data_IF_573774089144
#
_entry.id   IF_573774089144
#
_cell.length_a   1.000
_cell.length_b   1.000
_cell.length_c   1.000
_cell.angle_alpha   90.00
_cell.angle_beta   90.00
_cell.angle_gamma   90.00
#
_symmetry.space_group_name_H-M   'P 1'
#
loop_
_entity.id
_entity.type
_entity.pdbx_description
1 polymer ?
#
# COMPACT_ATOMS: atom_id res chain seq x y z
N UNK A 1 16.26 37.50 11.78
CA UNK A 1 14.80 37.47 12.36
C UNK A 1 14.13 36.29 12.48
N UNK A 2 13.34 36.03 13.36
CA UNK A 2 12.50 35.16 14.01
C UNK A 2 11.33 35.00 12.47
N UNK A 3 11.05 34.15 11.69
CA UNK A 3 10.18 33.83 10.77
C UNK A 3 8.81 34.50 11.93
N UNK A 4 8.59 34.58 13.13
CA UNK A 4 7.30 34.28 14.08
C UNK A 4 7.69 35.57 15.57
N UNK A 5 6.99 36.26 16.01
CA UNK A 5 7.12 36.74 16.93
C UNK A 5 6.98 35.51 18.30
N UNK A 6 7.60 35.97 19.59
CA UNK A 6 7.84 34.80 20.50
C UNK A 6 6.04 34.58 21.03
N UNK A 7 5.11 35.35 21.10
CA UNK A 7 3.83 35.32 21.22
C UNK A 7 3.16 34.29 20.43
N UNK A 8 3.43 34.42 18.84
CA UNK A 8 2.84 33.53 18.18
C UNK A 8 3.75 32.15 17.67
N UNK A 9 4.92 32.09 18.42
CA UNK A 9 5.44 30.74 18.49
C UNK A 9 4.97 30.02 19.92
N UNK A 10 4.46 30.81 21.20
CA UNK A 10 3.98 30.77 21.93
C UNK A 10 2.60 29.78 21.96
N UNK A 11 1.50 30.13 20.52
CA UNK A 11 0.49 29.77 20.38
C UNK A 11 0.72 28.80 19.41
N UNK A 12 1.64 28.24 18.68
CA UNK A 12 1.59 27.46 18.14
C UNK A 12 1.99 26.45 18.85
N UNK A 13 3.32 26.29 20.23
CA UNK A 13 3.73 25.49 21.02
C UNK A 13 2.19 24.57 21.39
N UNK A 14 1.89 25.67 22.01
CA UNK A 14 0.00 25.49 22.91
C UNK A 14 -0.83 24.83 22.20
N UNK A 15 -0.97 24.92 21.08
CA UNK A 15 -1.56 24.61 20.14
C UNK A 15 -3.24 25.56 20.60
N UNK A 16 -3.11 26.59 20.81
CA UNK A 16 -3.90 27.46 21.56
C UNK A 16 -5.29 27.56 20.95
N UNK A 17 -4.95 27.47 19.52
CA UNK A 17 -6.29 26.93 18.45
C UNK A 17 -6.31 26.23 17.50
N UNK A 18 -6.05 25.11 17.49
CA UNK A 18 -5.72 23.48 16.31
C UNK A 18 -6.26 23.74 15.07
N UNK A 19 -6.61 24.43 14.70
CA UNK A 19 -7.29 24.96 13.19
C UNK A 19 -6.03 26.13 12.68
N UNK A 20 -5.54 27.11 13.67
CA UNK A 20 -4.95 28.85 13.63
C UNK A 20 -3.81 28.06 13.65
N UNK A 21 -3.38 27.30 14.90
CA UNK A 21 -2.06 27.15 15.64
C UNK A 21 -2.10 25.75 15.22
N UNK A 22 -1.64 24.67 14.43
CA UNK A 22 -1.42 23.88 14.52
C UNK A 22 -0.26 23.47 14.93
N UNK A 23 -0.02 22.30 15.50
CA UNK A 23 1.30 21.68 15.96
C UNK A 23 1.33 20.10 16.25
N UNK A 24 0.90 19.81 14.90
CA UNK A 24 0.63 17.98 14.47
C UNK A 24 2.30 17.38 14.71
N UNK A 25 2.58 16.36 15.37
CA UNK A 25 3.32 15.35 15.26
C UNK A 25 3.13 14.44 14.03
N UNK A 26 3.43 15.04 13.13
CA UNK A 26 3.43 13.97 11.58
C UNK A 26 3.30 12.24 11.62
N UNK A 27 4.12 12.01 12.40
CA UNK A 27 5.22 10.56 12.51
C UNK A 27 3.61 9.79 13.15
N UNK A 28 3.31 10.44 14.37
CA UNK A 28 2.02 9.86 15.12
C UNK A 28 0.85 10.15 14.28
N UNK A 29 0.46 11.05 13.53
CA UNK A 29 -0.66 11.47 13.24
C UNK A 29 -1.05 10.42 11.95
N UNK A 30 0.14 10.50 10.90
CA UNK A 30 0.16 9.91 10.03
C UNK A 30 -0.09 8.32 9.85
N UNK A 31 1.07 7.57 10.90
CA UNK A 31 1.39 6.29 11.09
C UNK A 31 0.54 5.63 12.31
N UNK A 32 0.08 4.29 11.86
CA UNK A 32 -0.14 3.00 13.06
C UNK A 32 1.38 2.87 13.39
N UNK A 33 0.74 2.44 15.19
CA UNK A 33 2.46 1.93 15.49
C UNK A 33 2.29 0.46 15.15
N UNK A 34 1.64 -0.29 14.63
CA UNK A 34 1.66 -1.34 14.22
C UNK A 34 1.39 -1.69 12.96
N UNK A 35 1.15 -2.22 12.11
CA UNK A 35 0.88 -2.79 10.74
C UNK A 35 0.73 -4.61 10.68
N UNK A 36 -0.42 -5.34 10.17
CA UNK A 36 -0.29 -6.53 10.64
C UNK A 36 -0.08 -7.34 9.29
N UNK A 37 0.59 -8.82 8.92
CA UNK A 37 0.87 -9.22 8.19
C UNK A 37 0.55 -10.69 8.54
N UNK A 38 -0.69 -11.53 7.89
CA UNK A 38 -1.18 -12.57 7.70
C UNK A 38 -0.75 -13.67 7.19
N UNK A 39 -0.22 -14.99 7.16
CA UNK A 39 -0.10 -15.59 6.32
C UNK A 39 -0.72 -16.79 6.55
N UNK A 40 -1.21 -18.11 5.50
CA UNK A 40 -2.10 -19.37 5.66
C UNK A 40 -1.60 -19.89 3.96
N UNK A 41 -0.91 -21.02 4.60
CA UNK A 41 -1.14 -22.09 3.93
C UNK A 41 -1.83 -23.37 4.23
N UNK A 42 -2.04 -24.04 3.06
CA UNK A 42 -2.82 -25.37 3.27
C UNK A 42 -1.75 -26.43 2.35
N UNK A 43 -1.54 -27.45 2.88
CA UNK A 43 -0.88 -28.79 1.95
C UNK A 43 -1.73 -30.05 1.72
N UNK A 44 -2.33 -30.48 0.96
CA UNK A 44 -2.76 -31.91 0.63
C UNK A 44 -1.80 -32.65 0.07
N UNK A 45 -1.09 -34.07 0.12
CA UNK A 45 -0.29 -34.84 -0.32
C UNK A 45 -0.67 -36.20 -0.25
N UNK A 46 -0.52 -36.41 -1.60
CA UNK A 46 -1.00 -38.24 -0.77
C UNK A 46 -0.40 -39.37 -2.24
N UNK A 47 -1.21 -40.32 -2.14
CA UNK A 47 -0.37 -41.49 -3.36
C UNK A 47 -0.89 -43.15 -3.23
N UNK A 48 -0.55 -43.41 -4.41
CA UNK A 48 -0.31 -45.16 -3.92
C UNK A 48 0.46 -45.39 -5.20
N UNK A 49 0.25 -46.56 -5.82
CA UNK A 49 1.31 -47.28 -7.04
C UNK A 49 1.16 -46.65 -8.32
N UNK A 50 -0.02 -45.89 -8.42
CA UNK A 50 -0.60 -45.54 -9.96
C UNK A 50 -0.17 -43.84 -10.08
N UNK A 51 -0.16 -43.33 -8.78
CA UNK A 51 0.27 -41.42 -8.89
C UNK A 51 -0.12 -41.40 -7.90
N UNK A 52 1.43 -40.06 -7.49
CA UNK A 52 1.17 -39.30 -6.32
C UNK A 52 1.02 -37.90 -6.73
N UNK A 53 0.39 -37.42 -5.89
CA UNK A 53 0.24 -36.00 -6.25
C UNK A 53 0.50 -34.96 -4.65
N UNK A 54 1.18 -34.04 -4.61
CA UNK A 54 1.35 -32.70 -4.01
C UNK A 54 0.29 -31.45 -4.11
N UNK A 55 -0.28 -30.80 -3.37
CA UNK A 55 -1.09 -29.45 -3.93
C UNK A 55 -0.93 -29.21 -3.19
N UNK A 56 -0.24 -27.54 -3.06
CA UNK A 56 -0.40 -26.69 -1.92
C UNK A 56 -1.23 -25.28 -2.43
N UNK A 57 -1.79 -24.25 -1.63
CA UNK A 57 -2.58 -23.41 -1.98
C UNK A 57 -1.93 -22.15 -0.60
N UNK A 58 -1.63 -20.94 -0.49
CA UNK A 58 -1.04 -20.16 0.18
C UNK A 58 -1.76 -18.49 0.38
N UNK A 59 -1.59 -17.84 1.44
CA UNK A 59 -2.29 -16.45 1.20
C UNK A 59 -1.76 -15.92 2.14
N UNK A 60 -1.47 -14.90 1.49
CA UNK A 60 -0.63 -13.67 2.63
C UNK A 60 -0.80 -12.55 2.27
N UNK A 61 -1.45 -11.56 3.20
CA UNK A 61 -1.96 -10.37 3.65
C UNK A 61 -0.88 -9.23 3.68
N UNK A 62 -0.63 -8.37 3.81
CA UNK A 62 0.10 -7.16 4.74
C UNK A 62 -0.52 -5.97 4.20
N UNK A 63 -0.82 -5.59 6.04
CA UNK A 63 -1.75 -3.99 6.10
C UNK A 63 -0.32 -3.25 5.47
N UNK A 64 -0.69 -1.66 5.39
CA UNK A 64 0.59 -0.52 5.03
C UNK A 64 0.18 0.23 6.69
N UNK A 65 1.27 0.88 6.78
CA UNK A 65 1.23 1.73 8.18
C UNK A 65 0.68 2.58 8.26
N UNK A 66 -0.14 3.58 6.99
CA UNK A 66 -0.39 4.66 7.13
C UNK A 66 -2.09 4.45 7.91
N UNK A 67 -2.52 5.38 8.62
CA UNK A 67 -3.70 5.78 9.47
C UNK A 67 -4.92 6.14 8.31
N UNK A 68 -6.27 5.09 7.93
CA UNK A 68 -6.85 5.97 7.01
C UNK A 68 -7.70 7.08 7.80
N UNK A 69 -7.73 8.23 7.35
CA UNK A 69 -8.68 9.28 7.45
C UNK A 69 -9.28 9.54 6.61
N UNK A 70 -9.00 9.44 5.50
CA UNK A 70 -10.33 9.17 3.86
C UNK A 70 -11.18 8.27 3.41
N UNK A 71 -12.54 8.81 3.21
CA UNK A 71 -13.38 7.25 3.23
C UNK A 71 -13.43 6.71 1.41
N UNK A 72 -13.05 7.68 0.98
CA UNK A 72 -13.22 7.87 -0.61
C UNK A 72 -13.18 6.41 -1.44
N UNK A 73 -11.64 6.39 -0.89
CA UNK A 73 -10.54 4.88 -1.12
C UNK A 73 -9.64 4.97 -0.58
N UNK A 74 -8.84 3.49 -0.57
CA UNK A 74 -7.84 3.39 0.17
C UNK A 74 -6.77 3.67 -0.16
N UNK A 75 -5.52 4.57 -0.06
CA UNK A 75 -4.49 4.65 -0.71
C UNK A 75 -3.23 3.89 -0.03
N UNK A 76 -3.67 2.86 0.91
CA UNK A 76 -2.39 2.65 1.71
C UNK A 76 -1.28 1.40 1.29
N UNK A 77 -0.04 1.62 1.71
CA UNK A 77 0.41 0.19 1.01
C UNK A 77 -0.24 -1.34 1.82
N UNK A 78 -0.64 -1.33 0.81
CA UNK A 78 -1.16 -2.93 0.98
C UNK A 78 -0.39 -4.13 -0.14
N UNK A 79 -0.26 -5.26 0.36
CA UNK A 79 -0.16 -6.36 -0.35
C UNK A 79 -0.43 -7.22 -0.31
N UNK A 80 -1.33 -8.26 -1.31
CA UNK A 80 -1.67 -9.42 -0.84
C UNK A 80 -1.14 -10.28 -2.35
N UNK A 81 -0.73 -12.22 -1.57
CA UNK A 81 -0.09 -12.94 -2.29
C UNK A 81 -0.88 -13.79 -2.30
N UNK A 82 -1.20 -14.52 -3.39
CA UNK A 82 -1.60 -15.74 -3.50
C UNK A 82 -0.56 -17.02 -4.13
N UNK A 83 -0.32 -18.05 -3.69
CA UNK A 83 0.46 -18.60 -3.84
C UNK A 83 -0.46 -20.17 -4.61
N UNK A 84 0.42 -21.22 -5.73
CA UNK A 84 -0.43 -22.63 -5.83
C UNK A 84 0.35 -23.21 -6.34
N UNK A 85 0.12 -24.15 -6.02
CA UNK A 85 1.50 -25.38 -6.44
C UNK A 85 0.59 -26.80 -6.74
N UNK A 86 0.96 -27.19 -7.90
CA UNK A 86 0.41 -28.80 -7.36
C UNK A 86 1.74 -29.30 -8.49
N UNK A 87 1.90 -30.53 -8.41
CA UNK A 87 2.62 -31.68 -8.65
C UNK A 87 1.90 -33.10 -9.08
N UNK A 88 2.29 -33.79 -9.70
CA UNK A 88 1.48 -35.30 -9.92
C UNK A 88 2.45 -35.85 -10.96
N UNK A 89 2.55 -37.10 -10.30
CA UNK A 89 3.36 -38.08 -10.97
C UNK A 89 2.62 -39.01 -11.36
N UNK A 90 2.24 -39.53 -11.99
CA UNK A 90 1.44 -40.50 -12.62
C UNK A 90 2.34 -41.92 -13.36
N UNK A 91 2.26 -42.89 -13.50
CA UNK A 91 2.77 -44.51 -13.85
C UNK A 91 1.73 -44.27 -14.64
N UNK A 92 1.95 -44.21 -16.08
CA UNK A 92 1.28 -44.86 -17.50
C UNK A 92 1.13 -45.93 -17.01
N UNK A 93 2.19 -46.47 -17.37
CA UNK A 93 3.23 -48.06 -17.66
C UNK A 93 3.83 -48.12 -16.60
N UNK A 94 4.43 -49.48 -16.28
CA UNK A 94 5.58 -50.04 -15.30
C UNK A 94 6.65 -49.35 -15.75
N UNK A 95 6.46 -48.67 -16.75
CA UNK A 95 8.33 -48.13 -17.42
C UNK A 95 8.35 -47.08 -18.01
N UNK A 96 7.00 -46.17 -17.79
CA UNK A 96 6.47 -45.03 -18.65
C UNK A 96 6.32 -43.62 -16.91
N UNK A 97 6.61 -42.68 -16.58
CA UNK A 97 6.25 -41.98 -15.53
C UNK A 97 5.85 -40.45 -16.48
N UNK A 98 4.69 -39.86 -15.77
CA UNK A 98 4.62 -38.31 -16.69
C UNK A 98 4.26 -37.32 -15.54
N UNK A 99 5.19 -36.73 -15.13
CA UNK A 99 5.04 -35.70 -14.00
C UNK A 99 4.76 -34.12 -14.50
N UNK A 100 3.93 -33.71 -13.74
CA UNK A 100 3.39 -32.65 -14.09
C UNK A 100 3.64 -31.28 -12.38
N UNK A 101 4.41 -30.28 -13.37
CA UNK A 101 4.19 -29.58 -12.05
C UNK A 101 3.56 -28.32 -12.57
N UNK A 102 2.92 -27.71 -11.89
CA UNK A 102 1.90 -26.50 -11.89
C UNK A 102 2.61 -25.91 -10.38
N UNK A 103 2.93 -24.45 -11.09
CA UNK A 103 2.95 -23.54 -10.07
C UNK A 103 2.22 -21.63 -10.29
N UNK A 104 1.77 -21.48 -9.74
CA UNK A 104 1.43 -20.27 -9.80
C UNK A 104 1.22 -19.23 -8.94
N UNK A 105 1.53 -17.75 -8.78
CA UNK A 105 1.67 -16.45 -7.99
C UNK A 105 0.89 -14.84 -8.38
N UNK A 106 0.23 -14.90 -7.51
CA UNK A 106 -0.47 -13.77 -7.75
C UNK A 106 0.13 -12.83 -7.12
N UNK A 107 0.38 -11.45 -6.89
CA UNK A 107 0.94 -10.61 -6.10
C UNK A 107 -0.65 -9.58 -6.66
N UNK A 108 -0.61 -8.56 -5.39
CA UNK A 108 -1.65 -7.55 -5.81
C UNK A 108 -0.72 -6.88 -4.72
N UNK A 109 -0.24 -5.38 -5.28
CA UNK A 109 0.09 -4.40 -4.29
C UNK A 109 -0.83 -3.22 -4.49
N UNK A 110 -1.23 -2.55 -3.73
CA UNK A 110 -1.35 -1.09 -3.57
C UNK A 110 -0.83 0.06 -3.17
N UNK A 111 -0.85 0.67 -3.63
CA UNK A 111 0.24 1.97 -3.08
C UNK A 111 -0.47 3.37 -3.78
N UNK A 112 -0.10 4.66 -2.84
CA UNK A 112 -0.48 5.84 -2.85
C UNK A 112 0.29 6.04 -4.56
N UNK A 113 -0.11 6.95 -5.50
CA UNK A 113 0.31 7.37 -7.02
C UNK A 113 1.78 8.50 -6.43
N UNK A 114 1.79 8.83 -5.17
CA UNK A 114 3.10 9.65 -4.94
C UNK A 114 4.14 9.27 -4.55
N UNK A 115 5.41 9.55 -5.34
CA UNK A 115 7.05 8.56 -5.25
C UNK A 115 7.80 9.58 -3.81
N UNK A 116 7.31 10.78 -4.01
CA UNK A 116 7.62 11.67 -2.80
C UNK A 116 7.30 11.34 -1.31
N UNK A 117 6.26 10.85 -1.57
CA UNK A 117 5.28 11.00 -0.35
C UNK A 117 6.64 10.91 1.45
N UNK A 118 7.14 10.31 1.21
CA UNK A 118 8.28 9.66 2.64
C UNK A 118 8.87 10.90 2.47
N UNK A 119 9.46 11.68 1.64
CA UNK A 119 10.48 12.86 1.83
C UNK A 119 9.51 14.14 2.42
N UNK A 120 8.10 14.30 1.83
CA UNK A 120 7.37 15.46 1.82
C UNK A 120 6.80 15.35 3.15
N UNK A 121 6.31 13.99 3.99
CA UNK A 121 6.16 13.75 5.69
C UNK A 121 7.46 14.02 6.30
N UNK A 122 8.79 13.87 6.01
CA UNK A 122 9.90 14.22 6.78
C UNK A 122 10.02 15.53 6.90
N UNK A 123 9.44 15.95 6.04
CA UNK A 123 9.98 17.79 5.62
C UNK A 123 9.36 19.03 6.44
N UNK A 124 7.77 17.84 6.49
CA UNK A 124 6.74 18.77 6.75
C UNK A 124 6.43 19.04 8.15
N UNK A 125 6.41 20.51 8.53
CA UNK A 125 6.18 21.30 9.82
C UNK A 125 5.61 21.08 10.53
N UNK A 126 5.39 21.09 11.82
CA UNK A 126 4.42 20.87 12.70
C UNK A 126 2.84 21.74 12.38
N UNK A 127 3.28 22.61 11.96
CA UNK A 127 2.04 23.80 11.54
C UNK A 127 1.89 23.79 9.92
N UNK A 128 1.96 22.55 9.30
CA UNK A 128 2.05 22.42 8.10
C UNK A 128 0.35 22.83 7.61
N UNK A 129 -0.19 21.82 8.58
CA UNK A 129 -1.93 21.73 8.09
C UNK A 129 -2.37 21.38 9.59
N UNK A 130 -3.33 21.77 9.65
CA UNK A 130 -4.44 21.17 10.71
C UNK A 130 -4.87 19.79 10.52
N UNK A 131 -4.47 18.86 9.53
CA UNK A 131 -4.94 17.70 9.69
C UNK A 131 -6.54 17.34 8.96
N UNK A 132 -7.45 16.89 9.59
CA UNK A 132 -8.78 16.17 8.72
C UNK A 132 -9.48 16.86 10.32
N UNK A 133 -10.78 17.23 9.98
CA UNK A 133 -11.71 17.07 10.75
C UNK A 133 -13.25 16.64 10.22
N UNK A 134 -13.75 15.87 10.95
CA UNK A 134 -14.89 14.69 10.14
C UNK A 134 -14.68 14.14 8.93
N UNK A 135 -13.60 14.00 8.85
CA UNK A 135 -13.17 12.94 7.96
C UNK A 135 -12.97 14.14 6.24
N UNK A 136 -12.64 15.65 6.62
CA UNK A 136 -12.73 16.31 5.38
C UNK A 136 -10.88 17.32 5.99
N UNK A 137 -10.05 17.08 4.93
CA UNK A 137 -8.80 18.28 4.72
C UNK A 137 -9.06 19.21 5.57
N UNK A 138 -8.56 19.92 5.92
CA UNK A 138 -8.45 21.02 6.57
C UNK A 138 -7.46 21.72 5.58
N UNK A 139 -7.83 22.92 4.68
CA UNK A 139 -7.07 23.52 3.73
C UNK A 139 -6.75 25.33 4.07
N UNK A 140 -6.00 25.57 4.43
CA UNK A 140 -5.95 26.98 4.72
C UNK A 140 -4.96 27.97 4.32
N UNK A 141 -5.08 27.93 3.27
CA UNK A 141 -4.07 28.86 2.33
C UNK A 141 -4.04 30.75 2.58
N UNK A 142 -4.84 31.30 3.63
CA UNK A 142 -4.92 32.11 3.95
C UNK A 142 -4.72 32.50 5.70
N UNK A 143 -3.80 30.92 5.92
CA UNK A 143 -3.62 31.55 7.66
C UNK A 143 -2.24 32.91 7.68
N UNK A 144 -2.69 33.94 8.21
CA UNK A 144 -1.32 34.61 8.02
C UNK A 144 -0.37 34.42 8.52
N UNK A 145 0.03 33.74 9.42
CA UNK A 145 0.86 33.20 10.52
C UNK A 145 2.04 32.13 9.78
N UNK A 146 1.44 31.52 8.86
CA UNK A 146 2.32 30.62 7.96
C UNK A 146 3.08 31.38 6.90
N UNK A 147 3.66 31.71 7.10
CA UNK A 147 4.80 32.83 6.27
C UNK A 147 5.33 31.81 5.12
N UNK A 148 6.11 30.43 5.60
CA UNK A 148 6.33 29.98 4.75
C UNK A 148 5.95 29.03 4.02
N UNK A 149 6.75 29.21 2.49
CA UNK A 149 6.02 28.58 1.43
C UNK A 149 5.32 27.24 1.97
N UNK A 150 3.87 27.14 1.60
CA UNK A 150 3.94 25.79 2.06
C UNK A 150 4.03 24.54 1.66
N UNK A 151 5.15 24.08 2.53
CA UNK A 151 5.27 22.71 2.10
C UNK A 151 4.27 21.87 1.95
N UNK A 152 3.86 21.32 0.89
CA UNK A 152 2.76 20.71 0.64
C UNK A 152 2.97 20.20 1.92
N UNK A 153 1.67 19.47 2.79
CA UNK A 153 1.60 18.99 3.80
C UNK A 153 1.57 17.44 3.43
N UNK A 154 2.42 16.36 3.81
CA UNK A 154 2.10 15.43 3.41
C UNK A 154 0.71 14.37 3.05
N UNK A 155 -0.08 15.13 4.13
CA UNK A 155 -1.57 14.82 3.82
C UNK A 155 -1.88 14.71 2.64
N UNK A 156 -1.53 16.03 1.71
CA UNK A 156 -2.31 16.57 0.23
C UNK A 156 -1.87 15.40 -0.91
N UNK A 157 -0.21 14.94 -0.72
CA UNK A 157 0.27 13.67 -1.70
C UNK A 157 -0.37 12.58 -1.41
N UNK A 158 -0.48 11.71 -0.11
CA UNK A 158 -1.26 10.90 0.34
C UNK A 158 -2.72 10.83 0.17
N UNK A 159 -3.61 11.78 0.32
CA UNK A 159 -4.69 11.66 0.16
C UNK A 159 -5.40 12.17 -0.92
N UNK A 160 -4.89 13.19 -1.78
CA UNK A 160 -5.51 13.65 -2.43
C UNK A 160 -5.15 13.51 -4.34
N UNK A 161 -4.38 12.45 -4.58
CA UNK A 161 -3.47 12.04 -5.56
C UNK A 161 -3.90 10.75 -6.06
N UNK A 162 -4.90 9.77 -5.56
CA UNK A 162 -5.43 8.70 -6.07
C UNK A 162 -4.25 7.41 -5.70
N UNK A 163 -4.56 6.05 -5.78
CA UNK A 163 -3.74 5.04 -5.82
C UNK A 163 -3.41 4.18 -7.41
N UNK A 164 -2.19 3.53 -6.62
CA UNK A 164 -2.14 2.85 -7.97
C UNK A 164 -2.05 1.28 -7.61
N UNK A 165 -2.42 0.10 -8.48
CA UNK A 165 -3.04 -1.02 -8.04
C UNK A 165 -1.83 -1.99 -9.22
N UNK A 166 -1.10 -2.80 -8.42
CA UNK A 166 -0.03 -3.22 -9.29
C UNK A 166 -0.06 -4.95 -9.21
N UNK A 167 -0.79 -5.30 -10.40
CA UNK A 167 -1.04 -6.95 -10.43
C UNK A 167 0.34 -7.63 -11.15
N UNK A 168 0.97 -8.61 -10.29
CA UNK A 168 1.46 -9.64 -10.98
C UNK A 168 1.25 -10.60 -10.79
N UNK A 169 1.32 -11.60 -11.99
CA UNK A 169 0.89 -12.68 -12.14
C UNK A 169 2.14 -14.15 -12.53
N UNK A 170 2.61 -14.61 -12.36
CA UNK A 170 3.89 -15.79 -12.51
C UNK A 170 2.96 -16.57 -12.42
N UNK A 171 2.99 -17.97 -13.64
CA UNK A 171 2.89 -18.78 -13.84
C UNK A 171 3.66 -19.70 -14.40
N UNK A 172 4.37 -21.19 -14.08
CA UNK A 172 5.25 -22.27 -14.32
C UNK A 172 4.61 -23.20 -14.60
N UNK A 173 4.86 -24.12 -15.25
CA UNK A 173 4.13 -25.27 -16.04
C UNK A 173 5.19 -26.05 -16.74
N UNK A 174 5.79 -27.33 -16.15
CA UNK A 174 6.71 -28.03 -16.01
C UNK A 174 5.79 -29.41 -16.36
N UNK A 175 5.91 -30.60 -17.87
CA UNK A 175 5.64 -31.29 -18.17
C UNK A 175 7.04 -32.56 -18.24
N UNK A 176 6.73 -33.66 -17.28
CA UNK A 176 8.49 -34.12 -18.01
C UNK A 176 7.90 -35.81 -18.03
N UNK A 177 8.25 -36.56 -19.20
CA UNK A 177 7.90 -38.00 -19.30
C UNK A 177 8.99 -38.34 -19.38
N UNK A 178 9.00 -39.66 -18.59
CA UNK A 178 10.20 -40.60 -18.34
C UNK A 178 9.72 -41.93 -19.10
N UNK A 179 10.67 -42.46 -19.87
CA UNK A 179 10.51 -44.28 -20.45
C UNK A 179 11.64 -44.76 -20.12
N UNK A 180 11.66 -45.78 -19.08
CA UNK A 180 12.86 -46.83 -19.29
C UNK A 180 12.57 -47.65 -20.24
N UNK A 181 13.66 -47.85 -20.81
CA UNK A 181 14.29 -48.80 -22.32
C UNK A 181 15.02 -49.50 -21.52
N UNK A 182 15.16 -50.70 -20.40
CA UNK A 182 15.63 -51.31 -20.06
C UNK A 182 15.62 -52.69 -21.17
N UNK A 183 14.31 -52.66 -21.90
CA UNK A 183 14.43 -53.80 -22.80
C UNK A 183 15.32 -53.60 -23.97
N UNK A 184 15.92 -52.38 -24.44
CA UNK A 184 16.70 -52.01 -24.92
C UNK A 184 18.25 -52.09 -24.67
N UNK A 185 18.69 -52.11 -23.89
CA UNK A 185 19.79 -51.90 -23.56
C UNK A 185 19.22 -51.59 -21.48
N UNK A 186 20.06 -52.44 -20.75
CA UNK A 186 19.32 -52.46 -19.21
C UNK A 186 20.38 -51.20 -18.84
N UNK A 187 19.52 -50.36 -18.07
CA UNK A 187 20.05 -48.83 -17.51
C UNK A 187 19.80 -47.84 -18.50
N UNK A 188 19.06 -48.13 -19.83
CA UNK A 188 18.69 -46.81 -20.48
C UNK A 188 17.39 -46.44 -19.96
N UNK A 189 17.36 -44.97 -20.01
CA UNK A 189 16.27 -44.64 -20.05
C UNK A 189 16.04 -43.21 -21.19
N UNK A 190 14.79 -42.85 -21.72
CA UNK A 190 15.03 -41.18 -22.44
C UNK A 190 13.96 -40.02 -21.48
N UNK A 191 14.14 -39.10 -21.52
CA UNK A 191 13.08 -38.10 -20.32
C UNK A 191 13.35 -37.32 -21.90
N UNK A 192 11.81 -36.78 -22.13
CA UNK A 192 11.64 -35.13 -22.48
C UNK A 192 11.15 -34.39 -21.63
N UNK A 193 11.09 -33.40 -21.25
CA UNK A 193 10.62 -32.18 -20.70
C UNK A 193 10.42 -30.91 -21.74
N UNK A 194 8.81 -30.55 -21.31
CA UNK A 194 8.12 -29.43 -21.84
C UNK A 194 7.86 -28.39 -20.78
N UNK A 195 8.17 -27.11 -21.06
CA UNK A 195 8.31 -26.09 -19.96
C UNK A 195 7.33 -24.61 -20.62
N UNK A 196 6.60 -24.38 -20.08
CA UNK A 196 6.08 -22.99 -20.30
C UNK A 196 5.80 -22.13 -18.64
N UNK A 197 6.76 -20.80 -18.84
CA UNK A 197 7.03 -20.22 -18.14
C UNK A 197 6.29 -19.01 -18.62
N UNK A 198 5.36 -18.09 -17.49
CA UNK A 198 4.78 -16.70 -18.01
C UNK A 198 4.91 -15.85 -16.62
N UNK A 199 5.58 -14.43 -17.04
CA UNK A 199 5.21 -13.47 -16.23
C UNK A 199 4.49 -12.45 -17.02
N UNK A 200 3.15 -12.26 -16.27
CA UNK A 200 2.71 -11.18 -16.57
C UNK A 200 2.26 -9.68 -15.55
N UNK A 201 2.25 -8.49 -15.91
CA UNK A 201 2.44 -7.65 -14.73
C UNK A 201 1.38 -6.61 -15.07
N UNK A 202 0.27 -6.18 -14.19
CA UNK A 202 -1.05 -4.91 -15.14
C UNK A 202 -0.85 -3.71 -14.01
N UNK A 203 -0.76 -2.48 -14.43
CA UNK A 203 -0.35 -1.43 -13.58
C UNK A 203 -1.77 -0.50 -13.79
N UNK A 204 -2.87 -0.56 -12.41
CA UNK A 204 -3.76 0.69 -12.76
C UNK A 204 -3.90 1.38 -12.01
N UNK A 205 -3.53 3.09 -12.24
CA UNK A 205 -3.40 4.03 -11.52
C UNK A 205 -4.56 5.14 -12.06
N UNK A 206 -5.42 5.07 -10.37
CA UNK A 206 -6.77 5.55 -10.37
C UNK A 206 -6.07 7.33 -9.23
N UNK A 207 -6.10 8.12 -10.51
CA UNK A 207 -5.92 9.32 -10.10
C UNK A 207 -7.35 10.06 -9.54
N UNK A 208 -7.44 11.21 -8.71
CA UNK A 208 -8.68 11.56 -8.31
C UNK A 208 -8.91 12.56 -9.33
N UNK A 209 -9.86 12.99 -9.74
CA UNK A 209 -10.63 13.98 -10.52
C UNK A 209 -11.31 14.80 -10.37
N UNK A 210 -10.87 15.95 -9.91
CA UNK A 210 -12.16 17.25 -8.86
C UNK A 210 -11.35 17.31 -7.66
N UNK A 211 -10.95 18.18 -7.31
CA UNK A 211 -10.39 18.31 -5.87
C UNK A 211 -11.88 17.58 -5.10
N UNK A 212 -11.38 17.00 -3.83
CA UNK A 212 -11.61 16.71 -2.58
C UNK A 212 -12.44 17.80 -2.29
N UNK A 213 -13.31 17.27 -1.05
CA UNK A 213 -14.37 18.16 -0.59
C UNK A 213 -13.20 18.67 0.69
N UNK A 214 -13.15 19.81 0.89
CA UNK A 214 -11.89 20.03 2.06
C UNK A 214 -12.53 21.47 2.92
N UNK A 215 -12.31 21.23 3.81
CA UNK A 215 -12.93 22.53 5.06
C UNK A 215 -12.06 23.68 4.75
N UNK A 216 -12.45 25.05 4.05
CA UNK A 216 -11.73 25.97 4.37
C UNK A 216 -11.96 26.95 5.80
N UNK A 217 -11.13 27.27 6.70
CA UNK A 217 -11.57 28.38 7.28
C UNK A 217 -11.87 29.09 7.80
N UNK A 218 -13.07 29.71 7.84
CA UNK A 218 -13.16 31.46 7.89
C UNK A 218 -13.29 31.54 8.90
N UNK A 219 -12.31 33.01 9.05
CA UNK A 219 -11.66 33.58 10.19
C UNK A 219 -12.88 34.65 10.16
N UNK A 220 -13.77 35.20 11.89
CA UNK A 220 -14.06 35.76 11.97
C UNK A 220 -13.90 37.27 12.93
N UNK A 221 -13.13 37.59 12.58
CA UNK A 221 -12.43 38.85 12.88
C UNK A 221 -10.95 39.71 12.85
N UNK A 222 -10.56 40.82 13.00
CA UNK A 222 -9.18 41.39 12.60
C UNK A 222 -8.13 40.86 13.15
N UNK A 223 -7.20 40.36 12.81
CA UNK A 223 -6.46 39.96 13.26
C UNK A 223 -5.14 40.52 13.08
N UNK A 224 -4.87 41.63 14.79
CA UNK A 224 -4.01 42.58 14.50
C UNK A 224 -2.74 41.87 14.97
N UNK A 225 -1.65 42.73 14.84
CA UNK A 225 -0.38 41.72 15.92
C UNK A 225 -0.22 41.81 17.20
N UNK A 226 -1.35 42.88 17.92
CA UNK A 226 -1.14 43.04 19.21
C UNK A 226 -2.14 42.36 20.31
N UNK A 227 -3.08 42.07 19.32
CA UNK A 227 -4.66 41.59 20.45
C UNK A 227 -5.23 41.06 19.42
N UNK A 228 -4.93 39.52 19.95
CA UNK A 228 -6.42 38.83 19.10
C UNK A 228 -7.30 38.27 19.65
N UNK A 229 -8.58 38.62 19.44
CA UNK A 229 -9.70 38.17 19.47
C UNK A 229 -9.44 37.20 18.86
N UNK A 230 -9.03 35.86 18.94
CA UNK A 230 -8.94 34.76 18.30
C UNK A 230 -10.76 34.34 18.02
N UNK A 231 -11.44 34.94 17.53
CA UNK A 231 -12.93 34.14 17.26
C UNK A 231 -12.57 32.38 16.18
N UNK A 232 -13.02 31.61 17.17
CA UNK A 232 -13.02 30.29 16.73
C UNK A 232 -13.59 30.08 14.99
N UNK A 233 -12.54 29.43 14.31
CA UNK A 233 -12.89 29.33 12.40
C UNK A 233 -14.26 28.75 12.32
N UNK A 234 -14.74 29.47 11.82
CA UNK A 234 -15.97 28.74 10.66
C UNK A 234 -15.58 27.66 9.88
N UNK A 235 -16.33 26.42 9.26
CA UNK A 235 -16.11 26.21 8.31
C UNK A 235 -17.10 25.95 7.21
N UNK A 236 -16.64 26.66 5.76
CA UNK A 236 -17.39 26.50 4.70
C UNK A 236 -16.77 24.72 4.00
N UNK A 237 -18.30 24.82 3.56
CA UNK A 237 -18.35 23.00 2.93
C UNK A 237 -18.17 23.19 1.35
#
# INVERSE_FOLDING_TARGET
ELAFSPYVTELFRTGADPIMFPNIEWNDYLFKDFAWQTQHNVTLSGGGKKAKYFVSAGFMHQDGMMKQYYESYNSNFTYNRYNFRANVDVNITPTTVLSANIGARIGVQSAPNNYDIWRNIMWCTPFASAGFVDGKRIYNPNNPFIILPAQTSGLDLYYDWGYNTNTENVMNLDFVLNQNLDVVTKGLTFSIKGAYNTNYSASVNRGVVGGDSVYTPVYLGTLTQQGMDIASPLFNN
#
